data_IF_417452109095
#
_entry.id   IF_417452109095
#
_cell.length_a   1.000
_cell.length_b   1.000
_cell.length_c   1.000
_cell.angle_alpha   90.00
_cell.angle_beta   90.00
_cell.angle_gamma   90.00
#
_symmetry.space_group_name_H-M   'P 1'
#
loop_
_entity.id
_entity.type
_entity.pdbx_description
1 polymer ?
#
# COMPACT_ATOMS: atom_id res chain seq x y z
N UNK A 1 -2.43 -4.45 20.50
CA UNK A 1 -1.26 -3.53 19.37
C UNK A 1 -1.38 -3.78 17.91
N UNK A 2 -2.01 -2.87 17.17
CA UNK A 2 -2.03 -3.28 15.56
C UNK A 2 -0.64 -3.76 15.47
N UNK A 3 -0.06 -4.67 14.52
CA UNK A 3 1.11 -5.40 14.07
C UNK A 3 1.18 -5.73 12.93
N UNK A 4 0.13 -4.86 11.92
CA UNK A 4 -0.42 -5.11 10.73
C UNK A 4 -0.73 -3.74 10.17
N UNK A 5 0.09 -3.40 9.25
CA UNK A 5 -0.99 -2.14 8.65
C UNK A 5 -1.47 -2.45 7.47
N UNK A 6 -2.85 -1.76 6.56
CA UNK A 6 -3.28 -2.50 5.02
C UNK A 6 -2.91 -0.32 4.87
N UNK A 7 -2.62 -0.50 3.30
CA UNK A 7 -2.08 0.95 3.10
C UNK A 7 -2.95 0.71 1.23
N UNK A 8 -3.85 1.31 1.18
CA UNK A 8 -4.29 1.20 -0.23
C UNK A 8 -4.09 2.52 -0.74
N UNK A 9 -3.79 2.67 -2.04
CA UNK A 9 -3.45 3.83 -2.84
C UNK A 9 -4.13 3.56 -4.35
N UNK A 10 -4.79 4.52 -4.61
CA UNK A 10 -5.72 4.52 -6.77
C UNK A 10 -4.41 5.12 -7.28
N UNK A 11 -3.79 5.00 -7.96
CA UNK A 11 -3.07 5.40 -9.05
C UNK A 11 -4.01 6.24 -10.13
N UNK A 12 -2.99 7.33 -10.54
CA UNK A 12 -3.59 8.08 -11.63
C UNK A 12 -4.09 7.26 -12.66
N UNK A 13 -4.88 7.38 -13.76
CA UNK A 13 -5.52 6.47 -14.84
C UNK A 13 -4.30 5.99 -15.68
N UNK A 14 -4.12 4.47 -15.61
CA UNK A 14 -2.97 3.91 -16.39
C UNK A 14 -1.75 3.79 -15.49
N UNK A 15 -1.87 4.42 -14.28
CA UNK A 15 -0.19 4.54 -13.72
C UNK A 15 -0.22 3.42 -12.54
N UNK A 16 -0.79 2.85 -13.12
CA UNK A 16 -0.83 1.65 -11.34
C UNK A 16 0.61 0.75 -11.40
N UNK A 17 1.36 0.75 -12.99
CA UNK A 17 2.46 0.02 -12.51
C UNK A 17 4.05 0.93 -12.67
N UNK A 18 3.01 1.71 -12.41
CA UNK A 18 4.75 3.58 -11.79
C UNK A 18 4.44 3.11 -9.99
N UNK A 19 3.19 3.57 -9.71
CA UNK A 19 3.10 3.40 -8.39
C UNK A 19 3.44 1.69 -7.68
N UNK A 20 3.19 0.76 -8.41
CA UNK A 20 3.39 -0.63 -7.88
C UNK A 20 4.97 -0.51 -7.84
N UNK A 21 5.91 -0.32 -8.71
CA UNK A 21 7.03 0.10 -9.03
C UNK A 21 7.62 1.06 -7.42
N UNK A 22 7.09 2.08 -7.25
CA UNK A 22 7.18 3.03 -6.22
C UNK A 22 7.22 2.36 -4.91
N UNK A 23 6.33 1.50 -4.66
CA UNK A 23 5.96 0.48 -3.50
C UNK A 23 6.64 -0.23 -2.87
N UNK A 24 7.69 -0.99 -4.03
CA UNK A 24 8.62 -2.48 -4.26
C UNK A 24 9.67 -1.19 -3.86
N UNK A 25 10.12 0.25 -4.14
CA UNK A 25 11.45 0.85 -4.26
C UNK A 25 11.57 1.43 -2.48
N UNK A 26 10.35 1.61 -1.85
CA UNK A 26 9.97 2.82 -0.58
C UNK A 26 9.29 2.37 0.29
N UNK A 27 8.27 1.14 0.20
CA UNK A 27 7.96 0.37 1.10
C UNK A 27 8.93 -0.44 1.81
N UNK A 28 9.66 -0.14 3.32
CA UNK A 28 10.13 -0.94 4.29
C UNK A 28 9.64 -2.24 5.05
N UNK A 29 10.60 -3.36 4.68
CA UNK A 29 9.89 -4.35 5.77
C UNK A 29 9.13 -5.59 4.85
N UNK A 30 8.25 -6.81 5.73
CA UNK A 30 7.81 -7.90 4.62
C UNK A 30 6.36 -7.09 4.75
N UNK A 31 6.51 -7.39 3.35
CA UNK A 31 4.87 -6.48 2.89
C UNK A 31 4.58 -7.78 1.48
N UNK A 32 3.18 -8.05 1.19
CA UNK A 32 2.16 -8.10 0.66
C UNK A 32 1.78 -7.02 -0.28
N UNK A 33 2.13 -7.14 -1.74
CA UNK A 33 1.86 -6.19 -2.13
C UNK A 33 0.31 -6.24 -3.71
N UNK A 34 -0.80 -6.26 -3.74
CA UNK A 34 -1.59 -6.65 -4.64
C UNK A 34 -1.92 -5.62 -5.13
N UNK A 35 -2.23 -5.71 -6.68
CA UNK A 35 -2.88 -5.46 -7.94
C UNK A 35 -4.67 -5.31 -7.86
N UNK A 36 -5.20 -4.24 -7.57
CA UNK A 36 -6.76 -3.94 -7.47
C UNK A 36 -6.55 -4.04 -9.23
N UNK A 37 -8.38 -3.83 -9.19
CA UNK A 37 -8.95 -3.02 -10.30
C UNK A 37 -8.98 -1.52 -10.22
N UNK A 38 -9.10 -0.80 -10.98
CA UNK A 38 -9.31 0.81 -11.16
C UNK A 38 -7.83 1.42 -10.62
N UNK A 39 -7.41 0.96 -11.03
CA UNK A 39 -5.50 1.45 -10.66
C UNK A 39 -5.05 1.26 -9.19
N UNK A 40 -5.50 0.55 -8.87
CA UNK A 40 -5.44 0.26 -7.18
C UNK A 40 -4.31 -0.76 -7.22
N UNK A 41 -3.78 -0.16 -6.18
CA UNK A 41 -2.43 -1.29 -5.00
C UNK A 41 -2.63 -0.88 -3.78
N UNK A 42 -2.75 -2.23 -3.11
CA UNK A 42 -3.08 -2.66 -1.98
C UNK A 42 -1.25 -2.92 -1.37
N UNK A 43 -1.38 -2.44 0.11
CA UNK A 43 -0.32 -3.60 0.44
C UNK A 43 -0.36 -3.81 1.83
N UNK A 44 -0.11 -5.16 2.39
CA UNK A 44 -0.29 -5.42 3.72
C UNK A 44 1.33 -5.96 4.50
N UNK A 45 1.48 -4.61 5.14
CA UNK A 45 2.60 -4.67 5.53
C UNK A 45 2.82 -5.12 7.31
N UNK A 46 3.46 -5.99 7.71
CA UNK A 46 3.54 -6.40 8.98
C UNK A 46 4.78 -5.77 9.70
N UNK A 47 4.73 -5.56 10.69
CA UNK A 47 5.57 -4.91 11.66
C UNK A 47 5.76 -2.79 11.16
N UNK A 48 5.03 -3.38 10.51
CA UNK A 48 4.75 -1.40 10.27
C UNK A 48 3.44 -0.24 10.80
N UNK A 49 3.86 0.34 11.31
CA UNK A 49 3.06 1.44 12.07
C UNK A 49 2.50 2.94 11.05
N UNK A 50 3.41 3.03 10.12
CA UNK A 50 3.21 4.11 9.27
C UNK A 50 4.09 3.31 7.64
N UNK A 51 3.15 3.51 6.25
CA UNK A 51 3.93 3.63 5.78
C UNK A 51 4.02 5.05 4.56
N UNK A 52 5.06 5.20 3.57
CA UNK A 52 5.36 6.50 3.04
C UNK A 52 4.13 7.00 1.82
N UNK A 53 4.22 7.80 1.73
CA UNK A 53 2.79 8.80 1.08
C UNK A 53 3.71 9.06 -0.28
N UNK A 54 3.00 8.41 -1.18
CA UNK A 54 3.68 8.47 -2.97
C UNK A 54 3.74 9.97 -3.60
N UNK A 55 4.70 10.18 -4.32
CA UNK A 55 4.08 11.12 -5.03
C UNK A 55 2.88 11.98 -5.37
N UNK A 56 2.55 13.02 -5.25
CA UNK A 56 0.96 13.47 -5.32
C UNK A 56 0.42 13.45 -7.25
N UNK A 57 1.71 13.18 -7.95
CA UNK A 57 1.30 13.24 -9.56
C UNK A 57 1.09 10.96 -9.60
N UNK A 58 1.65 10.58 -8.55
CA UNK A 58 1.13 9.22 -9.03
C UNK A 58 0.23 8.53 -8.53
N UNK A 59 -0.95 9.31 -7.92
CA UNK A 59 -1.72 9.02 -6.95
C UNK A 59 -3.26 9.72 -7.37
N UNK A 60 -4.61 9.31 -7.86
CA UNK A 60 -5.26 9.99 -7.74
C UNK A 60 -6.20 10.45 -6.56
N UNK A 61 -5.89 9.92 -5.54
CA UNK A 61 -6.74 10.60 -4.31
C UNK A 61 -5.33 10.37 -3.79
N UNK A 62 -5.71 10.75 -1.45
CA UNK A 62 -5.05 10.55 -0.75
C UNK A 62 -4.85 9.32 -0.42
N UNK A 63 -3.95 8.71 -0.20
CA UNK A 63 -3.65 7.35 0.58
C UNK A 63 -4.69 6.76 1.60
N UNK A 64 -5.15 5.76 1.84
CA UNK A 64 -5.68 5.25 2.80
C UNK A 64 -4.84 4.18 3.75
N UNK A 65 -4.79 4.46 5.04
CA UNK A 65 -3.91 3.68 6.16
C UNK A 65 -4.84 3.15 7.23
N UNK A 66 -4.66 2.03 7.47
CA UNK A 66 -5.24 1.60 8.31
C UNK A 66 -4.84 0.41 9.36
N UNK A 67 -4.85 0.25 10.64
CA UNK A 67 -3.48 -0.78 11.50
C UNK A 67 -4.88 -1.55 12.25
N UNK A 68 -4.25 -2.53 11.70
CA UNK A 68 -4.69 -4.31 11.77
C UNK A 68 -3.92 -5.11 13.47
N UNK A 69 -4.47 -6.04 13.81
CA UNK A 69 -3.76 -7.20 14.30
C UNK A 69 -4.03 -8.11 13.18
N UNK A 70 -2.94 -9.26 13.27
CA UNK A 70 -3.18 -10.53 12.63
C UNK A 70 -3.56 -11.00 13.32
N UNK A 71 -4.95 -11.89 12.83
CA UNK A 71 -5.19 -13.37 13.39
C UNK A 71 -4.59 -14.54 13.14
N UNK A 72 -4.59 -14.70 11.93
CA UNK A 72 -4.06 -16.03 11.15
C UNK A 72 -3.95 -16.07 9.71
N UNK A 73 -3.10 -17.10 9.55
CA UNK A 73 -3.23 -17.22 7.82
C UNK A 73 -4.17 -18.88 7.93
N UNK A 74 -4.57 -19.01 7.11
CA UNK A 74 -5.62 -20.55 6.50
C UNK A 74 -4.54 -20.99 5.41
#
# INVERSE_FOLDING_TARGET
>A
MADTLMWEARAVPGGRDALARWVVENVPGPADVYLGGQDRVVVIARGAGRLPEPPADLVARPVAQWPFTFHRSV
#
